data_IF_672359943529
#
_entry.id   IF_672359943529
#
_cell.length_a   1.000
_cell.length_b   1.000
_cell.length_c   1.000
_cell.angle_alpha   90.00
_cell.angle_beta   90.00
_cell.angle_gamma   90.00
#
_symmetry.space_group_name_H-M   'P 1'
#
loop_
_entity.id
_entity.type
_entity.pdbx_description
1 polymer ?
#
# COMPACT_ATOMS: atom_id res chain seq x y z
N UNK A 1 8.42 6.34 -4.20
CA UNK A 1 8.34 5.77 -2.98
C UNK A 1 9.12 4.88 -1.93
N UNK A 2 9.34 5.72 -1.01
CA UNK A 2 10.47 5.87 0.20
C UNK A 2 10.88 4.29 1.22
N UNK A 3 9.70 3.28 1.34
CA UNK A 3 9.34 2.23 1.78
C UNK A 3 9.13 0.81 1.15
N UNK A 4 9.74 0.08 0.11
CA UNK A 4 9.29 -0.85 -0.75
C UNK A 4 9.20 -2.00 -0.38
N UNK A 5 9.56 -1.98 1.18
CA UNK A 5 9.67 -3.37 2.19
C UNK A 5 8.27 -3.37 2.95
N UNK A 6 7.45 -2.18 3.06
CA UNK A 6 6.11 -2.60 3.41
C UNK A 6 4.87 -2.71 2.44
N UNK A 7 5.28 -2.34 1.34
CA UNK A 7 4.33 -2.61 0.28
C UNK A 7 4.82 -4.29 -0.37
N UNK A 8 5.88 -4.62 -0.20
CA UNK A 8 5.52 -6.30 -0.07
C UNK A 8 4.96 -6.93 0.74
N UNK A 9 5.31 -6.50 2.15
CA UNK A 9 4.22 -6.61 2.86
C UNK A 9 2.48 -7.13 2.81
N UNK A 10 2.39 -5.79 2.31
CA UNK A 10 0.66 -5.25 1.95
C UNK A 10 0.48 -6.45 0.66
N UNK A 11 1.30 -6.71 0.13
CA UNK A 11 1.26 -7.04 -1.24
C UNK A 11 0.95 -8.79 -0.59
N UNK A 12 1.31 -8.93 -0.01
CA UNK A 12 1.75 -10.58 0.65
C UNK A 12 0.44 -10.89 1.33
N UNK A 13 0.15 -9.72 1.90
CA UNK A 13 -1.40 -10.07 2.80
C UNK A 13 -2.48 -9.96 1.63
N UNK A 14 -2.17 -9.88 0.17
CA UNK A 14 -3.64 -9.55 -0.23
C UNK A 14 -3.72 -7.95 -1.00
N UNK A 15 -3.17 -7.40 -0.37
CA UNK A 15 -3.84 -6.11 -0.79
C UNK A 15 -2.95 -5.57 -2.44
N UNK A 16 -4.02 -4.79 -3.32
CA UNK A 16 -2.86 -4.42 -5.04
C UNK A 16 -2.64 -3.19 -4.54
N UNK A 17 -1.62 -2.94 -5.16
CA UNK A 17 -1.21 -1.35 -5.55
C UNK A 17 -1.90 -0.62 -6.64
N UNK A 18 -2.08 0.27 -6.14
CA UNK A 18 -2.98 1.31 -6.85
C UNK A 18 -2.24 2.36 -7.46
N UNK A 19 -0.91 2.43 -6.91
CA UNK A 19 -0.43 3.67 -7.39
C UNK A 19 0.64 4.93 -6.17
N UNK A 20 1.10 5.97 -6.94
CA UNK A 20 1.94 6.95 -5.59
C UNK A 20 1.40 8.36 -5.92
N UNK A 21 0.82 8.55 -4.55
CA UNK A 21 0.62 10.06 -4.07
C UNK A 21 2.25 10.97 -4.31
N UNK A 22 1.79 11.98 -5.15
CA UNK A 22 3.56 12.51 -4.64
C UNK A 22 3.78 13.65 -4.17
N UNK A 23 4.41 14.02 -3.07
CA UNK A 23 4.15 14.48 -1.79
C UNK A 23 2.93 14.85 -0.65
N UNK A 24 2.89 13.44 -1.28
CA UNK A 24 1.41 13.63 -0.13
C UNK A 24 1.58 13.55 1.38
N UNK A 25 3.13 13.51 1.70
CA UNK A 25 3.36 13.56 3.17
C UNK A 25 4.67 14.46 3.49
N UNK A 26 4.78 15.11 4.47
CA UNK A 26 5.67 16.23 5.14
C UNK A 26 6.11 15.42 6.73
N UNK A 27 7.38 14.74 6.37
CA UNK A 27 8.58 13.67 6.94
C UNK A 27 9.81 14.64 7.42
N UNK A 28 10.13 14.72 8.47
CA UNK A 28 11.76 15.43 9.17
C UNK A 28 11.96 16.47 7.44
N UNK A 29 10.82 17.06 7.29
CA UNK A 29 10.68 18.64 6.62
C UNK A 29 11.29 18.19 4.66
N UNK A 30 10.70 16.98 4.89
CA UNK A 30 10.63 16.79 3.66
C UNK A 30 9.84 16.43 2.78
N UNK A 31 8.94 16.72 1.85
CA UNK A 31 8.03 15.75 1.03
C UNK A 31 8.08 14.50 0.55
N UNK A 32 7.48 13.62 0.62
CA UNK A 32 7.40 12.36 0.25
C UNK A 32 6.34 11.62 -0.37
N UNK A 33 6.98 10.85 -1.13
CA UNK A 33 5.76 10.32 -2.38
C UNK A 33 5.09 8.85 -1.25
N UNK A 34 3.72 8.88 -1.27
CA UNK A 34 3.16 7.68 -0.97
C UNK A 34 2.36 6.55 -1.34
N UNK A 35 2.99 5.53 -1.32
CA UNK A 35 2.50 4.24 -2.35
C UNK A 35 1.21 4.07 -1.60
N UNK A 36 -0.17 3.93 -2.55
CA UNK A 36 -1.22 3.52 -1.95
C UNK A 36 -1.30 2.23 -2.31
N UNK A 37 -1.96 0.89 -1.41
CA UNK A 37 -2.57 -0.36 -1.22
C UNK A 37 -4.08 -0.39 -1.31
N UNK A 38 -4.77 -1.30 -1.52
CA UNK A 38 -5.89 -1.44 -1.33
C UNK A 38 -6.09 -3.00 -1.47
N UNK A 39 -7.42 -3.44 -0.68
CA UNK A 39 -7.94 -4.62 -0.88
C UNK A 39 -9.46 -4.30 -0.66
N UNK A 40 -10.42 -5.04 -1.34
CA UNK A 40 -11.58 -4.83 -1.58
C UNK A 40 -12.31 -5.81 -0.19
N UNK A 41 -13.21 -5.86 0.21
CA UNK A 41 -13.98 -6.49 1.30
C UNK A 41 -14.16 -8.01 0.38
N UNK A 42 -14.78 -8.08 -0.88
CA UNK A 42 -14.85 -9.36 -1.47
C UNK A 42 -13.39 -9.72 -1.78
N UNK A 43 -11.80 -9.50 -1.87
CA UNK A 43 -11.46 -9.74 -2.21
C UNK A 43 -10.38 -10.51 -0.97
N UNK A 44 -10.59 -9.51 0.11
CA UNK A 44 -10.21 -10.14 1.42
C UNK A 44 -11.37 -11.38 1.84
N UNK A 45 -12.07 -11.74 1.57
CA UNK A 45 -13.39 -12.65 1.87
C UNK A 45 -13.33 -13.80 1.04
N UNK A 46 -12.52 -13.98 0.40
CA UNK A 46 -12.20 -14.78 -0.92
C UNK A 46 -10.91 -15.73 -0.35
N UNK A 47 -9.86 -14.69 0.35
CA UNK A 47 -8.53 -15.11 0.41
C UNK A 47 -8.88 -15.97 1.55
N UNK A 48 -9.85 -15.90 2.42
CA UNK A 48 -9.95 -16.36 3.46
C UNK A 48 -10.53 -17.96 3.77
N UNK A 49 -11.06 -18.17 2.55
CA UNK A 49 -12.03 -19.63 1.92
C UNK A 49 -10.79 -20.30 1.53
N UNK A 50 -9.52 -20.00 1.52
CA UNK A 50 -8.33 -20.63 1.34
C UNK A 50 -7.38 -21.32 2.46
#
# INVERSE_FOLDING_TARGET
MRNPASRRVQEKSGMQFEGIRRGDLLKNSVYEDHGMCAITRQDYLELQKE
#
